data_IF_251851222018
#
_entry.id   IF_251851222018
#
_cell.length_a   1.000
_cell.length_b   1.000
_cell.length_c   1.000
_cell.angle_alpha   90.00
_cell.angle_beta   90.00
_cell.angle_gamma   90.00
#
_symmetry.space_group_name_H-M   'P 1'
#
loop_
_entity.id
_entity.type
_entity.pdbx_description
1 polymer ?
#
# COMPACT_ATOMS: atom_id res chain seq x y z
N UNK A 1 39.49 9.84 -48.98
CA UNK A 1 39.76 9.05 -48.21
C UNK A 1 39.34 9.20 -46.61
N UNK A 2 39.31 10.91 -46.22
CA UNK A 2 38.50 11.36 -45.22
C UNK A 2 37.37 11.61 -45.06
N UNK A 3 36.12 11.39 -46.29
CA UNK A 3 34.96 11.62 -45.79
C UNK A 3 34.25 9.96 -45.83
N UNK A 4 34.69 9.15 -46.32
CA UNK A 4 34.59 8.03 -45.39
C UNK A 4 34.65 7.43 -43.61
N UNK A 5 35.38 8.22 -43.61
CA UNK A 5 36.30 8.19 -42.31
C UNK A 5 35.05 9.18 -41.23
N UNK A 6 35.13 10.12 -41.92
CA UNK A 6 34.19 10.98 -41.31
C UNK A 6 32.63 10.50 -41.00
N UNK A 7 32.44 10.01 -42.40
CA UNK A 7 30.57 8.76 -42.19
C UNK A 7 30.78 7.96 -41.10
N UNK A 8 31.71 6.95 -41.05
CA UNK A 8 31.78 5.98 -40.09
C UNK A 8 32.05 6.39 -38.44
N UNK A 9 32.59 7.21 -38.30
CA UNK A 9 32.81 7.97 -37.12
C UNK A 9 31.24 8.46 -36.52
N UNK A 10 30.41 9.52 -37.29
CA UNK A 10 29.39 9.47 -37.64
C UNK A 10 28.04 8.90 -37.50
N UNK A 11 27.91 8.05 -37.61
CA UNK A 11 27.51 6.55 -37.49
C UNK A 11 27.40 5.91 -35.93
N UNK A 12 28.65 5.52 -35.50
CA UNK A 12 29.40 5.33 -34.84
C UNK A 12 28.91 6.21 -33.44
N UNK A 13 28.70 7.34 -33.36
CA UNK A 13 28.68 8.86 -32.66
C UNK A 13 27.12 8.39 -32.60
N UNK A 14 26.30 8.63 -33.25
CA UNK A 14 24.60 8.19 -33.00
C UNK A 14 24.27 7.21 -32.19
N UNK A 15 24.84 5.89 -32.45
CA UNK A 15 24.51 4.27 -32.13
C UNK A 15 25.01 4.43 -30.47
N UNK A 16 26.31 5.49 -30.45
CA UNK A 16 26.73 6.10 -29.10
C UNK A 16 25.82 6.21 -28.59
N UNK A 17 25.28 7.35 -28.60
CA UNK A 17 23.38 8.65 -28.34
C UNK A 17 22.60 7.50 -28.10
N UNK A 18 22.46 6.65 -29.01
CA UNK A 18 21.58 5.57 -28.80
C UNK A 18 20.93 4.98 -27.51
N UNK A 19 22.57 4.09 -27.42
CA UNK A 19 22.96 3.05 -26.22
C UNK A 19 22.77 3.89 -25.02
N UNK A 20 23.19 5.28 -24.93
CA UNK A 20 23.33 6.05 -23.80
C UNK A 20 22.05 6.31 -23.52
N UNK A 21 21.15 6.96 -24.37
CA UNK A 21 19.63 7.41 -23.87
C UNK A 21 19.05 5.65 -23.06
N UNK A 22 19.08 4.91 -23.90
CA UNK A 22 18.46 3.67 -23.57
C UNK A 22 18.89 3.21 -22.25
N UNK A 23 20.38 3.66 -21.81
CA UNK A 23 20.82 3.14 -20.76
C UNK A 23 20.99 4.21 -19.22
N UNK A 24 20.41 5.08 -19.93
CA UNK A 24 19.43 5.93 -18.93
C UNK A 24 18.29 6.21 -18.38
N UNK A 25 17.65 5.55 -19.62
CA UNK A 25 15.96 4.97 -19.44
C UNK A 25 15.73 3.60 -18.07
N UNK A 26 17.03 2.78 -18.30
CA UNK A 26 16.92 1.67 -18.28
C UNK A 26 17.65 2.25 -16.16
N UNK A 27 18.37 2.90 -16.27
CA UNK A 27 18.72 3.60 -14.62
C UNK A 27 17.49 4.08 -14.13
N UNK A 28 16.50 5.20 -14.59
CA UNK A 28 15.63 5.52 -14.18
C UNK A 28 14.81 4.03 -13.49
N UNK A 29 14.59 3.23 -14.24
CA UNK A 29 13.40 2.10 -14.13
C UNK A 29 13.69 1.20 -12.62
N UNK A 30 15.45 0.95 -13.18
CA UNK A 30 15.43 0.40 -12.17
C UNK A 30 16.11 1.18 -10.26
N UNK A 31 15.86 2.58 -10.83
CA UNK A 31 16.01 3.27 -9.30
C UNK A 31 14.53 3.00 -9.11
N UNK A 32 13.73 3.40 -9.62
CA UNK A 32 12.36 3.74 -9.51
C UNK A 32 11.53 2.39 -9.01
N UNK A 33 12.01 1.13 -9.30
CA UNK A 33 12.31 -0.35 -9.02
C UNK A 33 12.47 -0.51 -7.65
N UNK A 34 13.67 0.10 -7.20
CA UNK A 34 14.55 0.15 -6.23
C UNK A 34 14.23 1.13 -5.03
N UNK A 35 13.08 2.21 -5.81
CA UNK A 35 12.39 2.91 -4.73
C UNK A 35 11.36 2.34 -4.39
N UNK A 36 10.65 1.46 -5.21
CA UNK A 36 9.31 0.83 -4.72
C UNK A 36 9.69 -0.38 -3.51
N UNK A 37 10.70 -0.94 -3.74
CA UNK A 37 11.36 -1.89 -2.78
C UNK A 37 11.79 -1.47 -1.51
N UNK A 38 12.47 -0.32 -1.31
CA UNK A 38 12.98 0.27 -0.60
C UNK A 38 11.71 0.49 0.56
N UNK A 39 10.72 1.42 -0.54
CA UNK A 39 9.81 1.98 0.50
C UNK A 39 8.44 0.91 1.70
N UNK A 40 8.88 -0.75 0.84
CA UNK A 40 8.67 -1.62 1.66
C UNK A 40 9.38 -1.98 2.80
N UNK A 41 10.79 -1.76 2.95
CA UNK A 41 12.26 -2.24 3.71
C UNK A 41 12.14 -1.00 4.69
N UNK A 42 11.65 0.53 5.07
CA UNK A 42 11.93 1.58 5.69
C UNK A 42 13.21 1.63 5.77
N UNK A 43 14.14 1.74 4.72
CA UNK A 43 15.42 2.03 4.83
C UNK A 43 15.15 3.16 3.50
N UNK A 44 14.56 4.02 3.79
CA UNK A 44 14.21 5.32 2.58
C UNK A 44 14.97 6.80 2.60
N UNK A 45 15.61 6.83 1.46
CA UNK A 45 15.92 8.51 0.94
C UNK A 45 14.72 8.78 1.12
N UNK A 46 15.03 9.64 1.93
CA UNK A 46 13.94 10.70 2.95
C UNK A 46 12.68 11.11 1.51
N UNK A 47 13.20 11.38 0.11
CA UNK A 47 12.85 12.23 -0.91
C UNK A 47 11.75 11.99 -2.53
N UNK A 48 11.47 10.42 -1.76
CA UNK A 48 11.13 9.85 -3.22
C UNK A 48 9.87 9.79 -3.32
N UNK A 49 8.91 9.97 -4.70
CA UNK A 49 7.59 10.39 -4.49
C UNK A 49 6.41 8.89 -3.93
N UNK A 50 7.52 7.86 -3.60
CA UNK A 50 6.60 6.67 -3.48
C UNK A 50 6.55 6.99 -1.75
N UNK A 51 8.18 7.62 -0.88
CA UNK A 51 8.00 8.03 0.59
C UNK A 51 7.26 8.95 0.92
N UNK A 52 7.13 10.01 0.16
CA UNK A 52 6.25 10.96 0.21
C UNK A 52 5.00 10.95 -0.08
N UNK A 53 4.38 9.69 -0.87
CA UNK A 53 2.85 9.14 -0.89
C UNK A 53 2.97 8.61 0.43
N UNK A 54 3.55 7.19 1.03
CA UNK A 54 3.61 6.84 2.28
C UNK A 54 3.02 7.41 3.63
N UNK A 55 4.07 8.55 3.70
CA UNK A 55 4.29 9.63 4.89
C UNK A 55 2.77 10.59 4.37
N UNK A 56 2.36 10.88 3.61
CA UNK A 56 1.11 11.64 3.28
C UNK A 56 -0.13 10.61 3.85
N UNK A 57 -0.11 9.19 3.31
CA UNK A 57 -0.99 8.20 3.46
C UNK A 57 -1.22 8.31 4.78
N UNK A 58 0.20 7.77 5.90
CA UNK A 58 0.27 7.75 7.04
C UNK A 58 -0.43 9.14 8.19
N UNK A 59 -0.25 10.78 7.63
CA UNK A 59 -0.28 11.40 8.01
C UNK A 59 -1.78 11.99 8.22
N UNK A 60 -2.98 11.45 7.19
CA UNK A 60 -3.98 11.45 6.73
C UNK A 60 -4.84 10.49 8.16
N UNK A 61 -4.42 9.84 8.35
CA UNK A 61 -4.82 8.69 9.46
C UNK A 61 -5.40 9.80 10.69
N UNK A 62 -6.43 9.38 10.83
CA UNK A 62 -7.47 10.09 12.22
C UNK A 62 -7.34 11.77 11.68
N UNK A 63 -7.19 11.94 10.35
CA UNK A 63 -7.81 13.61 10.11
C UNK A 63 -8.61 13.41 9.14
N UNK A 64 -9.54 15.04 9.50
CA UNK A 64 -10.61 15.20 8.37
C UNK A 64 -10.19 15.94 6.90
N UNK A 65 -9.52 16.69 7.14
CA UNK A 65 -8.66 16.84 5.70
C UNK A 65 -8.56 16.38 4.27
N UNK A 66 -9.45 16.59 3.66
CA UNK A 66 -9.41 15.67 2.29
C UNK A 66 -10.01 14.84 2.49
N UNK A 67 -11.34 14.39 3.40
CA UNK A 67 -11.93 12.91 3.56
C UNK A 67 -13.53 13.75 2.82
N UNK A 68 -13.67 12.29 2.03
CA UNK A 68 -14.89 12.22 1.17
C UNK A 68 -15.73 11.09 1.18
N UNK A 69 -15.44 10.44 2.40
CA UNK A 69 -16.37 8.87 2.38
C UNK A 69 -16.72 8.89 4.21
N UNK A 70 -17.35 8.19 4.50
CA UNK A 70 -17.88 7.62 6.01
C UNK A 70 -17.59 6.52 6.34
N UNK A 71 -16.74 6.18 7.03
CA UNK A 71 -17.25 4.23 7.05
C UNK A 71 -17.05 4.53 8.73
N UNK A 72 -18.44 3.14 8.73
CA UNK A 72 -18.91 3.37 10.19
C UNK A 72 -18.75 1.61 10.66
N UNK A 73 -18.72 1.33 11.55
CA UNK A 73 -18.55 0.33 12.45
C UNK A 73 -18.99 0.41 14.02
N UNK A 74 -19.97 -0.30 14.37
CA UNK A 74 -20.57 -0.67 15.67
C UNK A 74 -20.99 0.50 16.24
N UNK A 75 -21.67 1.44 15.45
CA UNK A 75 -22.27 2.47 16.10
C UNK A 75 -21.10 4.00 15.06
N UNK A 76 -19.96 3.22 15.62
CA UNK A 76 -19.05 4.69 15.87
C UNK A 76 -18.69 5.07 14.09
N UNK A 77 -18.89 6.14 13.93
CA UNK A 77 -18.32 6.82 12.41
C UNK A 77 -16.53 7.35 12.80
N UNK A 78 -16.23 7.37 11.40
CA UNK A 78 -14.86 7.92 10.97
C UNK A 78 -15.22 8.12 9.36
N UNK A 79 -14.45 9.88 9.96
CA UNK A 79 -14.00 10.32 8.16
C UNK A 79 -13.17 10.02 7.59
N UNK A 80 -12.99 9.44 6.42
CA UNK A 80 -12.09 9.01 5.79
C UNK A 80 -11.46 9.00 4.10
N UNK A 81 -10.84 8.17 3.49
CA UNK A 81 -11.03 8.82 2.09
C UNK A 81 -10.86 7.75 1.22
N UNK A 82 -11.32 7.83 0.05
CA UNK A 82 -12.02 6.75 -0.91
C UNK A 82 -10.49 6.23 -1.36
N UNK A 83 -9.57 7.63 -2.15
CA UNK A 83 -8.59 7.08 -2.60
C UNK A 83 -7.50 5.66 -1.66
N UNK A 84 -7.48 5.89 -0.48
CA UNK A 84 -6.37 5.13 0.19
C UNK A 84 -7.31 3.90 0.46
N UNK A 85 -8.81 3.67 0.50
CA UNK A 85 -9.40 2.38 0.43
C UNK A 85 -9.53 1.85 -0.95
N UNK A 86 -9.20 2.65 -1.99
CA UNK A 86 -9.51 1.54 -3.11
C UNK A 86 -8.16 1.34 -3.45
N UNK A 87 -6.86 1.94 -2.82
CA UNK A 87 -5.27 1.31 -2.80
C UNK A 87 -5.43 0.02 -2.15
N UNK A 88 -6.20 -0.31 -1.04
CA UNK A 88 -5.74 -1.38 -0.32
C UNK A 88 -6.79 -2.56 -0.88
N UNK A 89 -8.05 -2.00 -1.43
CA UNK A 89 -9.11 -2.89 -2.10
C UNK A 89 -10.15 -2.96 -3.10
N UNK A 90 -10.74 -3.77 -4.14
CA UNK A 90 -12.21 -3.11 -4.67
C UNK A 90 -13.10 -3.23 -4.00
N UNK A 91 -13.27 -4.36 -3.22
CA UNK A 91 -14.38 -4.94 -2.48
C UNK A 91 -14.78 -4.48 -1.18
N UNK A 92 -15.14 -2.92 -1.16
CA UNK A 92 -15.88 -2.10 0.03
C UNK A 92 -16.96 -1.95 0.02
N UNK A 93 -17.88 -2.14 -1.09
CA UNK A 93 -19.03 -2.27 -1.20
C UNK A 93 -19.77 -3.21 -2.72
N UNK A 94 -21.40 -3.49 -2.54
CA UNK A 94 -21.28 -4.41 -3.20
C UNK A 94 -21.48 -3.16 -4.80
N UNK A 95 -21.35 -1.89 -4.78
CA UNK A 95 -21.62 -1.34 -6.09
C UNK A 95 -19.73 -0.41 -6.20
N UNK A 96 -20.21 0.82 -6.98
CA UNK A 96 -19.11 1.41 -6.95
C UNK A 96 -18.87 2.19 -5.66
N UNK A 97 -17.16 2.38 -5.22
CA UNK A 97 -17.26 2.95 -3.98
C UNK A 97 -16.96 4.79 -4.56
N UNK A 98 -16.85 5.19 -5.85
CA UNK A 98 -17.17 6.45 -5.71
C UNK A 98 -18.59 7.02 -5.55
N UNK A 99 -19.47 6.13 -5.67
CA UNK A 99 -20.55 6.66 -5.37
C UNK A 99 -21.64 6.59 -4.06
N UNK A 100 -20.17 6.02 -2.91
CA UNK A 100 -21.04 5.74 -1.76
C UNK A 100 -20.43 6.95 -0.99
N UNK A 101 -21.61 7.65 -0.17
CA UNK A 101 -20.98 8.70 1.19
C UNK A 101 -20.69 8.03 2.32
N UNK A 102 -21.18 6.41 2.49
CA UNK A 102 -20.63 5.94 3.38
C UNK A 102 -20.92 4.58 3.16
N UNK A 103 -19.43 3.67 4.06
CA UNK A 103 -19.61 2.23 3.90
C UNK A 103 -19.65 1.88 5.37
N UNK A 104 -20.29 0.76 5.44
CA UNK A 104 -20.34 -0.03 7.05
C UNK A 104 -19.13 -1.32 6.86
N UNK A 105 -18.57 -1.29 7.96
CA UNK A 105 -18.05 -2.61 8.09
C UNK A 105 -18.65 -3.00 9.02
N UNK A 106 -19.39 -4.56 8.52
CA UNK A 106 -20.09 -5.04 9.00
C UNK A 106 -19.71 -6.51 9.92
N UNK A 107 -20.05 -6.60 11.10
CA UNK A 107 -19.78 -7.31 11.96
C UNK A 107 -18.09 -7.16 13.02
N UNK A 108 -17.74 -5.91 12.50
CA UNK A 108 -16.84 -5.28 13.22
C UNK A 108 -16.67 -4.47 14.38
N UNK A 109 -16.47 -5.17 15.45
CA UNK A 109 -15.92 -4.51 16.81
C UNK A 109 -15.57 -2.89 16.52
N UNK A 110 -15.81 -2.22 17.21
CA UNK A 110 -15.10 -0.54 17.82
C UNK A 110 -13.34 -0.90 17.18
N UNK A 111 -13.37 -1.81 18.12
CA UNK A 111 -11.32 -2.46 18.37
C UNK A 111 -11.78 -3.09 16.69
N UNK A 112 -11.95 -3.79 16.54
CA UNK A 112 -11.90 -4.51 15.07
C UNK A 112 -11.48 -3.64 14.31
N UNK A 113 -12.47 -2.76 13.63
CA UNK A 113 -12.58 -1.31 12.87
C UNK A 113 -11.47 -0.38 13.32
N UNK A 114 -11.10 -0.32 14.62
CA UNK A 114 -9.88 0.97 14.62
C UNK A 114 -8.42 -0.03 14.22
N UNK A 115 -8.35 -1.00 14.48
CA UNK A 115 -6.97 -1.63 13.72
C UNK A 115 -7.43 -1.95 12.29
N UNK A 116 -8.16 -2.65 11.64
CA UNK A 116 -8.35 -2.04 10.51
C UNK A 116 -8.51 -0.88 10.09
N UNK A 117 -8.99 -0.06 10.37
CA UNK A 117 -8.14 1.49 9.73
C UNK A 117 -7.23 2.22 9.87
N UNK A 118 -6.28 1.51 11.71
CA UNK A 118 -4.88 1.70 11.16
C UNK A 118 -4.25 1.53 10.19
N UNK A 119 -4.65 0.23 10.16
CA UNK A 119 -3.98 -0.35 9.11
C UNK A 119 -3.87 -0.09 7.63
N UNK A 120 -5.47 0.07 7.42
CA UNK A 120 -5.36 0.54 5.99
C UNK A 120 -4.54 2.04 5.46
N UNK A 121 -4.25 3.06 6.50
CA UNK A 121 -3.54 4.13 6.32
C UNK A 121 -2.27 3.72 6.09
N UNK A 122 -1.33 2.91 7.16
CA UNK A 122 -0.53 2.50 7.91
C UNK A 122 0.23 1.16 7.66
N UNK A 123 -0.14 0.11 7.20
CA UNK A 123 0.18 -1.04 7.02
C UNK A 123 0.15 -1.83 8.18
N UNK A 124 0.58 -0.83 9.03
CA UNK A 124 0.07 -1.42 10.81
C UNK A 124 -0.77 -1.67 11.38
N UNK A 125 -0.99 -2.99 12.09
CA UNK A 125 -2.20 -3.20 13.16
C UNK A 125 -1.72 -3.27 14.50
N UNK A 126 -2.31 -2.72 15.00
CA UNK A 126 -2.07 -3.49 16.64
C UNK A 126 -2.84 -4.25 17.14
N UNK A 127 -2.31 -5.35 16.21
CA UNK A 127 -3.27 -6.76 16.38
C UNK A 127 -2.94 -7.78 18.01
N UNK A 128 -4.14 -7.58 18.45
CA UNK A 128 -4.27 -7.80 19.67
C UNK A 128 -4.01 -9.85 19.53
N UNK A 129 -3.55 -10.43 20.71
CA UNK A 129 -3.03 -11.60 20.92
C UNK A 129 -4.61 -12.85 21.02
N UNK A 130 -5.69 -11.71 21.73
CA UNK A 130 -7.08 -12.86 21.90
C UNK A 130 -7.42 -13.07 20.81
N UNK A 131 -7.70 -14.70 20.82
CA UNK A 131 -8.03 -15.50 19.70
C UNK A 131 -9.34 -14.89 19.20
N UNK A 132 -10.24 -13.96 19.86
CA UNK A 132 -11.58 -13.61 19.45
C UNK A 132 -11.27 -12.76 18.28
N UNK A 133 -10.09 -11.82 18.63
CA UNK A 133 -10.27 -10.60 17.70
C UNK A 133 -9.66 -10.66 16.44
N UNK A 134 -8.51 -11.65 16.81
CA UNK A 134 -8.01 -12.35 15.61
C UNK A 134 -8.95 -12.56 14.23
N UNK A 135 -9.80 -13.89 14.90
CA UNK A 135 -10.36 -14.34 14.28
C UNK A 135 -11.82 -13.34 13.43
N UNK A 136 -11.88 -12.48 14.48
CA UNK A 136 -13.24 -11.39 13.99
C UNK A 136 -12.25 -10.17 13.19
N UNK A 137 -10.89 -9.80 12.78
CA UNK A 137 -10.08 -9.37 12.26
C UNK A 137 -9.36 -10.31 10.67
N UNK A 138 -9.89 -11.41 11.09
CA UNK A 138 -9.52 -12.14 9.72
C UNK A 138 -10.99 -12.25 8.68
N UNK A 139 -12.25 -12.62 9.58
CA UNK A 139 -13.12 -12.13 8.99
C UNK A 139 -13.49 -10.76 8.11
N UNK A 140 -13.24 -10.09 8.77
CA UNK A 140 -13.64 -9.04 8.13
C UNK A 140 -12.49 -8.71 7.41
N UNK A 141 -11.15 -8.99 7.16
CA UNK A 141 -10.48 -9.08 6.49
C UNK A 141 -10.54 -9.67 4.74
N UNK A 142 -11.30 -10.56 5.27
CA UNK A 142 -11.89 -11.39 4.23
C UNK A 142 -12.95 -11.20 3.39
N UNK A 143 -14.30 -10.49 4.21
CA UNK A 143 -15.05 -9.70 3.61
C UNK A 143 -14.74 -8.28 2.81
N UNK A 144 -13.72 -7.84 3.02
CA UNK A 144 -13.27 -6.81 2.10
C UNK A 144 -12.06 -7.32 1.44
N UNK A 145 -11.63 -8.18 1.30
CA UNK A 145 -10.62 -8.55 0.55
C UNK A 145 -8.83 -8.08 0.91
N UNK A 146 -9.01 -7.74 2.12
CA UNK A 146 -7.88 -7.51 2.39
C UNK A 146 -6.99 -8.23 2.74
N UNK A 147 -6.03 -9.45 1.75
CA UNK A 147 -4.86 -10.11 1.25
C UNK A 147 -3.32 -9.76 2.64
N UNK A 148 -3.40 -8.87 2.48
CA UNK A 148 -2.15 -8.01 3.35
C UNK A 148 -2.17 -8.31 4.43
N UNK A 149 -3.89 -7.95 5.20
CA UNK A 149 -4.06 -8.03 6.34
C UNK A 149 -4.26 -9.43 7.13
N UNK A 150 -4.98 -9.86 6.80
CA UNK A 150 -5.26 -11.47 6.62
C UNK A 150 -3.80 -12.20 6.67
N UNK A 151 -3.28 -12.19 5.62
CA UNK A 151 -1.72 -12.82 5.76
C UNK A 151 -0.43 -12.56 6.99
N UNK A 152 -1.01 -11.27 7.42
CA UNK A 152 -0.80 -11.15 8.93
C UNK A 152 -1.12 -11.46 10.38
N UNK A 153 -2.49 -11.87 10.01
CA UNK A 153 -3.39 -12.66 11.27
C UNK A 153 -2.75 -14.25 11.13
N UNK A 154 -3.00 -14.15 9.83
CA UNK A 154 -2.38 -16.21 10.17
C UNK A 154 -0.92 -16.30 10.08
N UNK A 155 -0.09 -15.51 10.17
CA UNK A 155 1.23 -15.26 10.77
C UNK A 155 1.45 -15.26 12.35
N UNK A 156 0.48 -14.93 12.93
CA UNK A 156 0.13 -14.37 13.95
C UNK A 156 0.11 -15.66 14.86
N UNK A 157 -1.23 -16.40 14.44
CA UNK A 157 -2.11 -17.44 14.62
C UNK A 157 -1.02 -18.53 14.73
N UNK A 158 -0.31 -18.56 13.71
CA UNK A 158 0.92 -19.52 13.55
C UNK A 158 2.01 -19.50 14.76
N UNK A 159 2.97 -18.18 15.04
CA UNK A 159 3.63 -17.80 15.61
C UNK A 159 3.04 -18.34 17.86
N UNK A 160 1.53 -17.81 17.22
CA UNK A 160 1.24 -18.32 18.65
C UNK A 160 0.84 -19.92 19.43
N UNK A 161 0.24 -20.26 18.28
CA UNK A 161 0.24 -21.95 18.17
C UNK A 161 1.83 -22.54 18.52
N UNK A 162 2.91 -21.89 17.97
CA UNK A 162 4.27 -22.81 18.06
C UNK A 162 4.75 -22.41 19.38
N UNK A 163 4.47 -21.16 20.08
CA UNK A 163 4.76 -20.48 21.40
C UNK A 163 4.25 -21.55 22.66
N UNK A 164 2.61 -22.24 22.32
CA UNK A 164 1.99 -22.94 23.55
C UNK A 164 2.19 -24.44 22.89
N UNK A 165 2.86 -24.58 22.00
CA UNK A 165 4.06 -26.32 22.18
C UNK A 165 5.16 -26.42 22.78
N UNK A 166 5.47 -25.32 23.26
CA UNK A 166 7.12 -25.24 24.29
C UNK A 166 6.59 -24.63 25.47
#
# INVERSE_FOLDING_TARGET
>A
MGDSEAAKLQKHLNLLRQEYVKLQNKTLDLEQKLAAVSATSGNVSEDTYASQLLKTSNDLHDKETFTDITVSFSGKKVRAHRVILAARSKKWCTGDLADQNEIELEEASVEVGTALMKWVYTDKADIRTDESFIMDLVRVANRYSLGGLRNRCERIIILASELAYY
#
